data_IF_323685416940
#
_entry.id   IF_323685416940
#
_cell.length_a   1.000
_cell.length_b   1.000
_cell.length_c   1.000
_cell.angle_alpha   90.00
_cell.angle_beta   90.00
_cell.angle_gamma   90.00
#
_symmetry.space_group_name_H-M   'P 1'
#
loop_
_entity.id
_entity.type
_entity.pdbx_description
1 polymer ?
#
# COMPACT_ATOMS: atom_id res chain seq x y z
N UNK A 1 -32.90 8.33 -20.96
CA UNK A 1 -32.70 7.96 -19.61
C UNK A 1 -32.58 6.74 -19.70
N UNK A 2 -31.55 5.86 -19.12
CA UNK A 2 -31.04 5.09 -18.60
C UNK A 2 -30.39 4.99 -17.29
N UNK A 3 -31.75 4.59 -16.53
CA UNK A 3 -31.17 3.93 -15.01
C UNK A 3 -29.88 2.89 -15.14
N UNK A 4 -28.82 3.01 -15.03
CA UNK A 4 -27.86 1.97 -15.09
C UNK A 4 -28.04 1.39 -13.10
N UNK A 5 -28.56 0.18 -13.11
CA UNK A 5 -28.78 -0.71 -11.98
C UNK A 5 -27.13 -0.86 -11.32
N UNK A 6 -26.50 -0.09 -10.47
CA UNK A 6 -25.45 -0.48 -9.82
C UNK A 6 -25.76 -2.15 -9.58
N UNK A 7 -24.69 -2.90 -9.81
CA UNK A 7 -24.72 -4.08 -8.94
C UNK A 7 -24.68 -4.08 -7.32
N UNK A 8 -25.70 -4.74 -6.68
CA UNK A 8 -25.45 -4.86 -5.26
C UNK A 8 -24.77 -5.61 -4.79
N UNK A 9 -23.47 -4.79 -4.81
CA UNK A 9 -21.86 -5.41 -3.82
C UNK A 9 -22.04 -5.29 -2.53
N UNK A 10 -22.65 -4.20 -2.10
CA UNK A 10 -22.75 -4.12 -0.92
C UNK A 10 -22.79 -5.24 0.45
N UNK A 11 -23.96 -6.35 -0.35
CA UNK A 11 -24.46 -7.06 0.94
C UNK A 11 -23.65 -8.75 0.72
N UNK A 12 -21.99 -8.30 -0.02
CA UNK A 12 -21.36 -9.77 0.06
C UNK A 12 -20.72 -9.98 1.07
N UNK A 13 -20.49 -8.81 1.31
CA UNK A 13 -18.89 -8.50 1.84
C UNK A 13 -19.02 -8.47 3.90
N UNK A 14 -20.67 -8.98 4.49
CA UNK A 14 -21.13 -8.70 5.95
C UNK A 14 -20.92 -10.34 6.30
N UNK A 15 -20.95 -11.05 5.50
CA UNK A 15 -21.56 -12.64 5.57
C UNK A 15 -20.00 -13.33 5.85
N UNK A 16 -18.74 -13.00 6.67
CA UNK A 16 -17.71 -13.22 7.06
C UNK A 16 -17.42 -12.97 8.62
N UNK A 17 -18.62 -13.32 9.21
CA UNK A 17 -18.50 -13.42 10.48
C UNK A 17 -18.03 -14.75 11.28
N UNK A 18 -16.51 -14.37 11.15
CA UNK A 18 -15.65 -15.41 12.12
C UNK A 18 -15.89 -15.74 13.56
N UNK A 19 -16.73 -16.52 13.55
CA UNK A 19 -16.52 -17.25 15.44
C UNK A 19 -15.36 -17.33 15.50
N UNK A 20 -14.54 -16.13 15.91
CA UNK A 20 -13.31 -16.88 16.81
C UNK A 20 -13.74 -17.56 18.01
N UNK A 21 -13.74 -18.82 17.96
CA UNK A 21 -13.43 -19.65 19.12
C UNK A 21 -12.06 -19.59 19.84
N UNK A 22 -12.11 -18.55 20.75
CA UNK A 22 -11.05 -17.74 21.74
C UNK A 22 -10.37 -19.50 22.06
N UNK A 23 -9.35 -19.75 21.97
CA UNK A 23 -8.27 -20.82 22.29
C UNK A 23 -8.53 -20.74 23.54
N UNK A 24 -8.45 -21.80 24.46
CA UNK A 24 -8.98 -21.62 26.20
C UNK A 24 -6.98 -21.23 26.47
N UNK A 25 -6.81 -20.32 26.40
CA UNK A 25 -5.14 -19.69 27.08
C UNK A 25 -5.20 -20.07 28.10
N UNK A 26 -4.09 -20.59 28.93
CA UNK A 26 -3.74 -21.30 30.13
C UNK A 26 -2.94 -19.57 30.86
N UNK A 27 -2.82 -18.96 30.03
CA UNK A 27 -1.91 -17.82 29.99
C UNK A 27 -2.30 -16.80 31.25
N UNK A 28 -1.37 -15.86 32.01
CA UNK A 28 -2.31 -15.09 32.65
C UNK A 28 -2.11 -14.10 32.10
N UNK A 29 -3.53 -13.11 31.46
CA UNK A 29 -3.63 -11.68 31.27
C UNK A 29 -2.90 -10.74 32.02
N UNK A 30 -2.44 -9.65 30.85
CA UNK A 30 -2.46 -8.52 31.63
C UNK A 30 -3.94 -7.62 31.34
N UNK A 31 -5.23 -7.42 31.89
CA UNK A 31 -6.22 -6.78 31.56
C UNK A 31 -6.47 -5.60 32.06
N UNK A 32 -6.73 -5.02 30.84
CA UNK A 32 -6.89 -3.51 30.86
C UNK A 32 -8.38 -2.82 30.80
N UNK A 33 -8.81 -2.12 31.32
CA UNK A 33 -10.08 -1.15 31.15
C UNK A 33 -9.99 -0.11 30.87
N UNK A 34 -10.61 0.73 29.78
CA UNK A 34 -10.81 2.03 29.53
C UNK A 34 -11.44 2.93 30.47
N UNK A 35 -10.92 3.48 30.77
CA UNK A 35 -11.00 4.93 31.53
C UNK A 35 -11.69 5.99 31.01
N UNK A 36 -11.75 6.16 29.54
CA UNK A 36 -11.50 7.51 28.90
C UNK A 36 -10.92 8.91 29.26
N UNK A 37 -10.44 8.27 29.89
CA UNK A 37 -9.15 9.26 30.54
C UNK A 37 -7.58 9.50 30.26
N UNK A 38 -7.67 10.73 29.37
CA UNK A 38 -5.76 11.09 29.11
C UNK A 38 -5.19 11.32 29.68
N UNK A 39 -4.24 11.25 30.94
CA UNK A 39 -3.17 10.35 30.16
C UNK A 39 -3.44 8.81 30.99
N UNK A 40 -4.56 8.72 31.66
CA UNK A 40 -4.42 7.34 32.47
C UNK A 40 -4.64 5.94 31.75
N UNK A 41 -5.33 6.06 30.49
CA UNK A 41 -5.48 4.96 29.39
C UNK A 41 -4.00 4.73 28.77
N UNK A 42 -3.17 5.38 28.63
CA UNK A 42 -2.20 5.37 27.71
C UNK A 42 -0.93 4.91 28.84
N UNK A 43 -0.90 5.00 30.24
CA UNK A 43 0.41 4.81 31.17
C UNK A 43 -0.35 3.56 31.64
N UNK A 44 -1.75 3.15 31.72
CA UNK A 44 -2.60 1.74 31.97
C UNK A 44 -2.02 0.76 30.92
N UNK A 45 -1.74 1.17 29.56
CA UNK A 45 -2.02 0.29 28.83
C UNK A 45 -0.43 -0.03 28.82
N UNK A 46 0.47 1.38 28.83
CA UNK A 46 2.04 0.94 28.39
C UNK A 46 2.49 -0.26 29.62
N UNK A 47 1.97 0.33 31.06
CA UNK A 47 2.07 -0.66 32.14
C UNK A 47 1.84 -2.39 32.18
N UNK A 48 0.88 -2.26 31.34
CA UNK A 48 0.99 -3.53 30.97
C UNK A 48 1.74 -3.98 29.74
N UNK A 49 2.06 -3.21 28.88
CA UNK A 49 3.03 -4.02 27.89
C UNK A 49 4.86 -3.82 28.33
N UNK A 50 4.39 -3.42 29.29
CA UNK A 50 5.99 -3.67 29.95
C UNK A 50 6.31 -5.06 30.67
N UNK A 51 5.26 -5.36 31.14
CA UNK A 51 4.99 -7.13 31.49
C UNK A 51 5.29 -7.79 30.94
N UNK A 52 5.03 -7.69 29.74
CA UNK A 52 5.24 -8.29 28.41
C UNK A 52 3.90 -9.75 28.40
N UNK A 53 4.06 -10.66 27.53
CA UNK A 53 3.07 -11.69 27.85
C UNK A 53 1.67 -10.90 26.81
N UNK A 54 0.36 -11.71 27.00
CA UNK A 54 -0.49 -11.49 26.39
C UNK A 54 -1.14 -9.91 27.60
N UNK A 55 -1.67 -8.76 26.67
CA UNK A 55 -2.24 -7.79 27.03
C UNK A 55 -3.95 -7.67 26.56
N UNK A 56 -5.25 -7.87 26.89
CA UNK A 56 -6.46 -7.94 26.96
C UNK A 56 -6.63 -6.59 27.17
N UNK A 57 -7.17 -5.41 26.02
CA UNK A 57 -7.74 -4.34 26.35
C UNK A 57 -9.57 -4.76 26.31
N UNK A 58 -10.17 -4.28 27.23
CA UNK A 58 -11.46 -4.28 27.30
C UNK A 58 -12.26 -3.31 26.24
N UNK A 59 -13.46 -4.01 25.83
CA UNK A 59 -14.41 -3.05 25.16
C UNK A 59 -15.26 -2.16 25.98
N UNK A 60 -15.24 -2.32 27.18
CA UNK A 60 -15.82 -1.91 28.30
C UNK A 60 -15.23 -1.49 29.71
N UNK A 61 -15.80 -0.60 29.96
CA UNK A 61 -15.34 -0.38 31.28
C UNK A 61 -15.49 -0.84 32.55
N UNK A 62 -14.97 -0.96 33.74
CA UNK A 62 -14.95 -1.87 34.85
C UNK A 62 -16.32 -1.80 35.15
N UNK A 63 -17.42 -0.61 34.74
CA UNK A 63 -18.67 -0.78 35.62
C UNK A 63 -19.31 -1.71 33.80
N UNK A 64 -19.04 -2.23 33.06
CA UNK A 64 -19.83 -2.93 31.94
C UNK A 64 -20.26 -1.42 30.52
N UNK A 65 -19.52 -0.53 30.94
CA UNK A 65 -20.02 0.43 30.20
C UNK A 65 -19.20 0.66 28.78
N UNK A 66 -19.45 0.61 27.32
CA UNK A 66 -18.75 0.49 26.46
C UNK A 66 -17.82 2.34 26.70
N UNK A 67 -16.84 2.20 26.55
CA UNK A 67 -15.99 3.31 26.53
C UNK A 67 -14.61 2.90 25.69
N UNK A 68 -13.94 4.17 25.62
CA UNK A 68 -13.05 4.01 24.48
C UNK A 68 -11.56 4.54 25.38
N UNK A 69 -10.91 4.05 25.13
CA UNK A 69 -9.57 4.45 25.63
C UNK A 69 -8.88 5.37 25.09
N UNK A 70 -8.67 7.12 25.76
CA UNK A 70 -8.36 8.05 25.09
C UNK A 70 -6.77 8.36 24.98
N UNK A 71 -6.30 8.55 24.26
CA UNK A 71 -4.79 8.59 23.67
C UNK A 71 -4.73 10.37 23.73
N UNK A 72 -5.47 11.14 23.82
CA UNK A 72 -5.95 12.64 22.86
C UNK A 72 -5.98 12.63 21.59
N UNK A 73 -7.40 13.58 21.25
CA UNK A 73 -7.50 14.22 20.10
C UNK A 73 -6.84 15.94 20.28
N UNK A 74 -5.74 16.54 20.85
CA UNK A 74 -5.23 17.37 20.91
C UNK A 74 -3.90 16.99 20.34
N UNK A 75 -3.56 17.90 19.30
CA UNK A 75 -2.60 17.35 18.47
C UNK A 75 -0.54 17.36 19.29
N UNK A 76 -0.91 18.38 20.23
CA UNK A 76 0.22 18.52 20.55
C UNK A 76 0.23 17.51 21.75
N UNK A 77 -0.91 17.27 22.86
CA UNK A 77 -0.55 17.00 23.61
C UNK A 77 -0.24 15.17 23.04
N UNK A 78 -0.76 14.71 22.27
CA UNK A 78 -0.86 13.87 21.57
C UNK A 78 0.55 12.88 21.36
N UNK A 79 1.29 13.71 20.36
CA UNK A 79 2.58 14.13 19.98
C UNK A 79 3.86 13.74 21.05
N UNK A 80 3.27 14.26 22.28
CA UNK A 80 4.28 14.48 23.41
C UNK A 80 3.80 13.35 24.18
N UNK A 81 3.23 12.39 24.07
CA UNK A 81 2.47 11.65 24.94
C UNK A 81 1.43 10.64 24.57
N UNK A 82 0.44 10.77 23.43
CA UNK A 82 -0.67 9.98 22.91
C UNK A 82 -0.20 8.61 22.08
N UNK A 83 0.89 7.79 22.81
CA UNK A 83 1.14 6.93 22.39
C UNK A 83 1.66 5.48 23.35
N UNK A 84 1.80 4.50 23.32
CA UNK A 84 2.39 3.27 23.62
C UNK A 84 3.66 2.98 23.37
N UNK A 85 4.67 2.26 23.54
CA UNK A 85 5.48 1.90 23.16
C UNK A 85 5.72 0.31 23.21
N UNK A 86 5.79 -0.39 22.15
CA UNK A 86 6.40 -1.95 22.51
C UNK A 86 7.91 -2.04 23.59
N UNK A 87 7.95 -2.03 24.04
CA UNK A 87 9.15 -2.31 25.25
C UNK A 87 9.26 -3.68 25.49
N UNK A 88 8.50 -4.67 25.33
CA UNK A 88 8.65 -6.03 25.53
C UNK A 88 7.98 -7.23 24.54
N UNK A 89 8.49 -8.20 24.56
CA UNK A 89 7.69 -9.06 23.76
C UNK A 89 6.21 -9.49 24.26
N UNK A 90 5.21 -9.16 23.09
CA UNK A 90 3.95 -8.75 24.05
C UNK A 90 3.00 -8.99 22.77
N UNK A 91 1.58 -9.56 22.58
CA UNK A 91 0.45 -9.48 22.28
C UNK A 91 -0.90 -8.95 22.63
N UNK A 92 -1.06 -7.69 22.24
CA UNK A 92 -2.40 -6.84 22.37
C UNK A 92 -3.75 -7.36 21.62
N UNK A 93 -4.57 -7.57 22.39
CA UNK A 93 -5.75 -8.28 22.16
C UNK A 93 -6.67 -6.89 22.67
N UNK A 94 -7.23 -6.60 21.40
CA UNK A 94 -8.57 -6.11 21.40
C UNK A 94 -9.91 -6.65 21.49
N UNK A 95 -10.74 -6.59 22.91
CA UNK A 95 -11.73 -7.48 22.91
C UNK A 95 -13.20 -7.02 22.23
N UNK A 96 -13.90 -8.06 21.84
CA UNK A 96 -14.77 -7.58 20.98
C UNK A 96 -16.26 -8.61 22.14
N UNK A 97 -17.19 -7.49 22.59
CA UNK A 97 -18.02 -7.87 23.89
C UNK A 97 -19.54 -6.98 23.63
N UNK A 98 -20.50 -8.08 23.32
CA UNK A 98 -22.36 -7.56 22.89
C UNK A 98 -21.90 -6.83 21.56
N UNK A 99 -21.95 -5.30 21.72
CA UNK A 99 -22.16 -4.14 20.34
C UNK A 99 -20.69 -3.21 20.58
N UNK A 100 -19.98 -3.61 21.33
CA UNK A 100 -18.97 -2.78 21.66
C UNK A 100 -17.44 -3.47 21.27
N UNK A 101 -16.54 -2.50 21.00
CA UNK A 101 -15.13 -3.43 20.56
C UNK A 101 -14.41 -2.22 21.16
N UNK A 102 -13.31 -3.02 21.34
CA UNK A 102 -12.20 -2.04 21.59
C UNK A 102 -12.05 -1.22 20.68
N UNK A 103 -12.00 0.01 21.57
CA UNK A 103 -11.78 1.19 21.05
C UNK A 103 -10.48 2.25 21.06
N UNK A 104 -9.25 2.67 20.53
CA UNK A 104 -8.67 3.79 20.61
C UNK A 104 -8.52 5.06 19.80
N UNK A 105 -8.99 5.84 20.89
CA UNK A 105 -9.50 7.05 20.19
C UNK A 105 -8.06 8.38 19.85
N UNK A 106 -7.66 8.88 19.14
CA UNK A 106 -6.76 10.08 19.84
C UNK A 106 -5.46 9.39 19.06
N UNK A 107 -4.22 9.74 19.21
CA UNK A 107 -2.91 9.45 19.75
C UNK A 107 -2.26 10.14 18.47
N UNK A 108 -0.92 10.14 18.78
CA UNK A 108 0.07 10.19 17.65
C UNK A 108 1.51 9.09 17.24
N UNK A 109 0.59 8.35 16.73
CA UNK A 109 0.85 6.34 16.17
C UNK A 109 0.58 5.77 17.69
N UNK A 110 -0.38 5.65 17.92
CA UNK A 110 -0.92 5.17 19.33
C UNK A 110 -0.46 3.64 19.67
N UNK A 111 0.29 3.25 18.86
CA UNK A 111 1.26 2.10 18.70
C UNK A 111 2.32 1.91 17.98
N UNK A 112 3.59 2.25 18.75
CA UNK A 112 4.70 1.92 18.47
C UNK A 112 5.62 1.27 18.53
N UNK A 113 6.25 0.69 18.05
CA UNK A 113 7.59 0.01 17.63
C UNK A 113 8.61 0.49 18.08
N UNK A 114 9.27 1.26 18.85
CA UNK A 114 10.64 1.72 18.72
C UNK A 114 11.42 0.51 19.56
N UNK A 115 11.16 -0.38 20.03
CA UNK A 115 12.21 -1.25 20.87
C UNK A 115 12.34 -2.81 19.31
N UNK A 116 13.16 -3.71 19.69
CA UNK A 116 12.87 -4.71 18.46
C UNK A 116 13.38 -6.07 19.77
N UNK A 117 11.54 -5.99 19.51
CA UNK A 117 10.36 -6.79 20.56
C UNK A 117 9.62 -8.05 19.61
N UNK A 118 9.22 -9.40 19.67
CA UNK A 118 8.38 -9.55 19.12
C UNK A 118 6.83 -8.87 19.65
N UNK A 119 5.68 -8.70 18.54
CA UNK A 119 5.04 -7.92 18.54
C UNK A 119 3.18 -8.51 18.19
N UNK A 120 2.21 -8.82 18.67
CA UNK A 120 1.30 -8.85 17.50
C UNK A 120 -0.17 -7.95 18.12
N UNK A 121 -0.84 -7.39 17.41
CA UNK A 121 -1.71 -6.37 17.50
C UNK A 121 -2.76 -6.82 16.72
N UNK A 122 -4.71 -6.98 17.92
CA UNK A 122 -5.23 -8.38 17.37
C UNK A 122 -6.73 -7.08 17.26
N UNK A 123 -7.59 -6.90 16.38
CA UNK A 123 -8.87 -6.82 17.21
C UNK A 123 -9.37 -5.32 17.37
N UNK A 124 -8.40 -4.51 17.18
CA UNK A 124 -8.46 -2.97 17.96
C UNK A 124 -9.31 -2.16 16.64
N UNK A 125 -10.09 -0.92 16.87
CA UNK A 125 -10.36 -0.30 16.30
C UNK A 125 -10.04 1.05 16.56
N UNK A 126 -9.10 1.88 15.64
CA UNK A 126 -8.39 2.95 15.53
C UNK A 126 -9.15 4.09 15.22
N UNK A 127 -9.40 4.92 16.22
CA UNK A 127 -10.35 6.04 15.66
C UNK A 127 -9.70 7.37 15.67
N UNK A 128 -9.55 8.29 14.32
CA UNK A 128 -8.62 9.56 14.55
C UNK A 128 -7.26 9.69 15.27
N UNK A 129 -6.57 8.33 15.05
CA UNK A 129 -5.34 8.69 15.18
C UNK A 129 -4.64 10.28 14.01
N UNK A 130 -3.28 10.64 14.65
CA UNK A 130 -2.84 11.68 14.23
C UNK A 130 -1.52 10.77 13.45
N UNK A 131 -1.37 11.13 12.04
CA UNK A 131 0.01 10.88 11.47
C UNK A 131 -0.34 8.88 11.45
N UNK A 132 -0.29 8.26 12.19
CA UNK A 132 -0.08 6.71 11.86
C UNK A 132 -1.12 6.13 12.85
N UNK A 133 -1.73 4.79 12.31
CA UNK A 133 -2.45 4.24 13.54
C UNK A 133 -1.33 2.79 14.26
N UNK A 134 -0.48 2.91 13.93
CA UNK A 134 0.31 1.82 13.93
C UNK A 134 1.36 1.66 13.39
N UNK A 135 2.80 2.62 14.11
CA UNK A 135 4.07 2.55 13.50
C UNK A 135 5.45 1.85 14.29
N UNK A 136 5.88 0.85 13.40
CA UNK A 136 6.92 -0.19 13.32
C UNK A 136 8.14 0.16 13.10
N UNK A 137 9.08 1.13 13.89
CA UNK A 137 10.55 1.48 13.65
C UNK A 137 11.36 0.14 13.33
N UNK A 138 11.26 -0.84 14.31
CA UNK A 138 11.95 -1.57 15.36
C UNK A 138 11.50 -3.27 15.65
N UNK A 139 12.03 -4.38 15.25
CA UNK A 139 11.60 -5.77 15.33
C UNK A 139 12.49 -6.39 15.55
N UNK A 140 13.03 -7.51 16.10
CA UNK A 140 13.84 -8.63 16.16
C UNK A 140 13.34 -9.94 16.03
N UNK A 141 12.01 -10.05 15.74
CA UNK A 141 11.32 -11.33 15.49
C UNK A 141 9.78 -11.18 14.95
N UNK A 142 8.83 -12.07 15.10
CA UNK A 142 7.87 -11.87 14.47
C UNK A 142 6.48 -10.59 15.01
N UNK A 143 6.10 -9.69 13.77
CA UNK A 143 5.52 -8.52 14.18
C UNK A 143 4.08 -8.98 13.61
N UNK A 144 2.83 -9.41 14.25
CA UNK A 144 1.21 -9.73 13.58
C UNK A 144 0.56 -8.60 14.09
N UNK A 145 -0.14 -7.97 12.69
CA UNK A 145 -1.00 -7.09 12.69
C UNK A 145 -2.48 -8.02 12.34
N UNK A 146 -3.27 -8.31 12.99
CA UNK A 146 -4.34 -8.85 12.20
C UNK A 146 -5.74 -8.57 12.82
N UNK A 147 -6.97 -8.23 11.85
CA UNK A 147 -7.96 -7.44 12.11
C UNK A 147 -8.43 -6.65 12.52
N UNK A 148 -7.67 -5.57 12.57
CA UNK A 148 -7.65 -3.83 13.05
C UNK A 148 -8.59 -3.66 12.25
N UNK A 149 -9.54 -2.34 13.09
CA UNK A 149 -10.22 -1.79 11.64
C UNK A 149 -9.31 0.05 12.41
N UNK A 150 -8.97 0.73 11.47
CA UNK A 150 -7.97 2.08 11.56
C UNK A 150 -8.84 2.99 10.05
N UNK A 151 -9.33 4.01 10.99
CA UNK A 151 -10.23 4.71 10.09
C UNK A 151 -10.30 6.58 10.55
N UNK A 152 -10.42 7.21 9.23
CA UNK A 152 -10.61 8.84 10.14
C UNK A 152 -8.83 9.24 10.59
N UNK A 153 -7.95 8.91 10.00
CA UNK A 153 -7.03 8.92 10.39
C UNK A 153 -6.71 10.88 9.84
N UNK A 154 -5.65 11.17 11.09
CA UNK A 154 -5.69 12.80 11.07
C UNK A 154 -4.68 13.52 10.24
N UNK A 155 -4.25 13.82 9.01
CA UNK A 155 -3.09 14.11 8.39
C UNK A 155 -2.56 15.29 9.32
N UNK A 156 -1.03 14.95 9.55
CA UNK A 156 0.12 15.95 9.99
C UNK A 156 0.78 16.61 9.31
N UNK A 157 0.73 17.97 9.71
CA UNK A 157 1.10 18.77 8.69
C UNK A 157 2.15 19.30 9.10
N UNK A 158 3.34 19.27 8.15
CA UNK A 158 4.86 19.71 8.31
C UNK A 158 5.46 20.99 7.28
N UNK A 159 5.80 21.86 7.60
CA UNK A 159 6.35 22.77 6.86
C UNK A 159 7.71 22.41 6.96
N UNK A 160 7.59 21.70 5.66
CA UNK A 160 9.42 21.43 4.54
C UNK A 160 10.20 22.69 4.46
N UNK A 161 11.56 22.50 4.33
CA UNK A 161 12.32 23.82 4.45
C UNK A 161 12.33 24.89 3.21
N UNK A 162 11.80 24.31 1.88
CA UNK A 162 11.30 24.97 0.95
C UNK A 162 10.27 26.23 1.42
N UNK A 163 9.41 26.04 2.51
CA UNK A 163 8.80 26.54 3.07
C UNK A 163 7.07 25.86 2.41
N UNK A 164 7.01 24.93 1.52
CA UNK A 164 5.90 23.70 1.50
C UNK A 164 5.33 23.28 2.73
N UNK A 165 4.06 23.20 2.52
CA UNK A 165 3.07 22.21 3.68
C UNK A 165 3.25 21.51 2.99
N UNK A 166 3.58 19.96 3.50
CA UNK A 166 3.08 18.55 3.15
C UNK A 166 2.52 17.92 4.34
N UNK A 167 1.52 17.05 3.97
CA UNK A 167 1.09 16.39 5.61
C UNK A 167 1.13 14.21 5.34
N UNK A 168 0.50 14.27 6.45
CA UNK A 168 1.46 12.33 5.97
C UNK A 168 0.33 11.87 7.03
N UNK A 169 -0.18 10.77 6.35
CA UNK A 169 -1.19 9.57 7.01
C UNK A 169 -1.12 8.45 6.71
N UNK A 170 -0.39 7.50 7.64
CA UNK A 170 -0.39 6.19 7.30
C UNK A 170 -1.31 5.34 8.13
N UNK A 171 -1.77 3.91 7.46
CA UNK A 171 -2.59 2.68 8.70
C UNK A 171 -2.09 2.45 9.27
N UNK A 172 -0.53 1.67 8.42
CA UNK A 172 0.15 1.02 9.65
C UNK A 172 2.00 0.86 8.77
N UNK A 173 2.76 1.54 9.09
CA UNK A 173 3.93 2.51 8.89
C UNK A 173 4.42 1.41 9.76
N UNK A 174 5.68 0.85 8.53
CA UNK A 174 7.13 -0.14 9.00
C UNK A 174 8.13 0.94 8.60
N UNK A 175 8.76 1.84 9.48
CA UNK A 175 10.04 2.69 8.87
C UNK A 175 11.20 2.15 9.52
N UNK A 176 11.86 1.55 8.83
CA UNK A 176 13.54 1.19 9.37
C UNK A 176 14.30 2.49 9.59
N UNK A 177 14.08 3.46 9.28
CA UNK A 177 15.32 4.50 9.06
C UNK A 177 16.21 4.44 8.41
N UNK A 178 17.21 5.41 8.36
CA UNK A 178 18.69 5.52 7.02
C UNK A 178 19.19 3.80 7.68
N UNK A 179 19.05 3.55 8.62
CA UNK A 179 20.04 2.42 9.29
C UNK A 179 19.29 1.05 8.92
N UNK A 180 19.56 0.43 7.72
CA UNK A 180 19.00 -0.92 7.19
C UNK A 180 18.98 -1.73 8.21
N UNK A 181 17.77 -2.78 8.26
CA UNK A 181 17.54 -3.57 9.27
C UNK A 181 16.89 -3.64 10.67
N UNK A 182 16.34 -2.29 11.09
CA UNK A 182 16.08 -2.29 12.22
C UNK A 182 14.51 -3.29 12.32
N UNK A 183 14.09 -3.78 11.01
CA UNK A 183 12.37 -4.50 11.46
C UNK A 183 12.61 -5.90 10.76
N UNK A 184 13.36 -6.84 11.27
CA UNK A 184 13.67 -8.36 11.06
C UNK A 184 12.67 -9.48 11.80
N UNK A 185 13.01 -10.76 11.01
CA UNK A 185 12.02 -11.79 11.53
C UNK A 185 10.92 -12.13 10.14
N UNK A 186 10.02 -11.52 10.63
CA UNK A 186 8.24 -11.97 9.98
C UNK A 186 7.18 -11.02 10.23
N UNK A 187 6.85 -10.23 9.24
CA UNK A 187 5.63 -9.24 9.58
C UNK A 187 4.47 -10.26 8.64
N UNK A 188 3.36 -9.76 9.51
CA UNK A 188 2.10 -10.49 8.47
C UNK A 188 0.89 -9.57 9.15
N UNK A 189 -0.01 -8.93 8.06
CA UNK A 189 -0.75 -7.82 7.98
C UNK A 189 -1.90 -8.61 7.22
N UNK A 190 -2.81 -9.18 8.49
CA UNK A 190 -4.08 -9.71 7.92
C UNK A 190 -5.51 -9.43 8.74
N UNK A 191 -6.21 -9.32 7.27
CA UNK A 191 -7.38 -8.92 7.61
C UNK A 191 -7.98 -7.09 7.99
N UNK A 192 -7.19 -6.72 8.22
CA UNK A 192 -7.19 -5.40 9.37
C UNK A 192 -7.89 -4.78 7.80
N UNK A 193 -8.41 -3.80 8.45
CA UNK A 193 -9.47 -2.63 7.40
C UNK A 193 -9.15 -1.15 7.62
N UNK A 194 -8.63 -0.62 6.47
CA UNK A 194 -8.06 0.82 6.70
C UNK A 194 -9.14 1.84 6.08
N UNK A 195 -9.26 2.80 6.19
CA UNK A 195 -10.21 3.86 5.68
C UNK A 195 -9.92 4.98 5.99
N UNK A 196 -9.50 5.96 5.00
CA UNK A 196 -9.67 7.39 5.11
C UNK A 196 -8.73 8.06 5.85
N UNK A 197 -7.29 8.34 5.29
CA UNK A 197 -6.34 8.73 6.17
C UNK A 197 -6.25 10.30 5.22
N UNK A 198 -6.49 10.68 3.61
CA UNK A 198 -6.72 11.92 3.54
C UNK A 198 -5.27 12.61 3.49
N UNK A 199 -4.21 12.34 2.92
CA UNK A 199 -3.19 13.01 3.32
C UNK A 199 -2.32 13.36 1.78
N UNK A 200 -0.98 14.93 2.37
CA UNK A 200 -0.26 14.76 0.86
C UNK A 200 0.31 13.56 0.72
N UNK A 201 0.81 12.35 1.30
CA UNK A 201 1.31 11.37 1.39
C UNK A 201 1.00 10.78 2.47
N UNK A 202 0.60 9.50 1.51
CA UNK A 202 -0.69 8.50 2.41
C UNK A 202 -0.79 7.52 1.50
N UNK A 203 -0.66 6.39 3.16
CA UNK A 203 -0.28 4.74 2.56
C UNK A 203 -1.59 4.21 3.30
N UNK A 204 -2.02 3.03 3.01
CA UNK A 204 -2.57 2.47 3.90
C UNK A 204 -1.54 1.46 4.45
N UNK A 205 -0.86 0.56 4.05
CA UNK A 205 0.25 -0.14 4.21
C UNK A 205 1.51 0.58 3.73
N UNK A 206 2.18 1.36 4.43
CA UNK A 206 3.89 1.01 4.15
C UNK A 206 4.63 0.08 4.69
N UNK A 207 5.24 -0.46 4.19
CA UNK A 207 6.87 -0.79 4.53
C UNK A 207 7.82 -0.49 3.76
N UNK A 208 9.21 0.10 4.51
CA UNK A 208 10.15 0.30 4.00
C UNK A 208 11.20 0.46 4.44
N UNK A 209 12.27 -0.29 3.93
CA UNK A 209 13.66 -0.20 4.10
C UNK A 209 13.46 -1.76 5.54
N UNK A 210 12.96 -2.73 5.39
CA UNK A 210 12.36 -3.97 5.92
C UNK A 210 12.98 -5.33 5.29
N UNK A 211 13.69 -5.49 6.24
CA UNK A 211 14.94 -6.88 6.22
C UNK A 211 13.70 -8.67 6.73
N UNK A 212 12.19 -8.64 6.76
CA UNK A 212 11.66 -9.53 6.66
C UNK A 212 10.71 -10.10 6.14
N UNK A 213 10.48 -11.62 6.08
CA UNK A 213 9.17 -12.18 5.49
C UNK A 213 8.02 -11.22 5.41
N UNK A 214 7.38 -10.99 4.70
CA UNK A 214 6.49 -10.20 4.32
C UNK A 214 5.03 -10.36 3.91
N UNK A 215 3.97 -10.88 5.04
CA UNK A 215 2.30 -11.47 4.35
C UNK A 215 1.53 -10.17 4.69
N UNK A 216 0.73 -9.66 3.31
CA UNK A 216 -0.36 -8.94 3.62
C UNK A 216 -1.05 -9.74 2.72
N UNK A 217 -2.34 -9.86 3.75
CA UNK A 217 -3.45 -10.81 2.86
C UNK A 217 -4.92 -10.47 3.38
N UNK A 218 -5.73 -10.49 2.64
CA UNK A 218 -7.32 -10.26 3.53
C UNK A 218 -7.18 -9.01 3.77
N UNK A 219 -6.62 -7.96 3.37
CA UNK A 219 -7.17 -6.77 3.71
C UNK A 219 -7.71 -5.43 2.73
N UNK A 220 -9.03 -4.90 3.63
CA UNK A 220 -9.87 -4.15 2.93
C UNK A 220 -9.08 -2.61 3.18
N UNK A 221 -8.45 -2.26 1.96
CA UNK A 221 -7.59 -0.59 2.01
C UNK A 221 -8.35 0.38 0.97
N UNK A 222 -9.29 1.38 1.32
CA UNK A 222 -10.09 1.84 1.01
C UNK A 222 -9.55 3.85 1.37
N UNK A 223 -10.18 4.46 0.45
CA UNK A 223 -10.22 5.99 0.55
C UNK A 223 -8.72 6.70 1.66
N UNK A 224 -8.26 5.89 1.48
CA UNK A 224 -6.36 6.48 1.58
C UNK A 224 -6.21 7.64 0.79
N UNK A 225 -6.31 7.86 0.04
CA UNK A 225 -5.96 9.15 -0.92
C UNK A 225 -7.13 10.13 -0.63
N UNK A 226 -6.64 11.42 -1.12
CA UNK A 226 -7.80 12.88 -1.16
C UNK A 226 -7.49 13.34 -2.32
N UNK A 227 -8.00 14.43 -3.21
CA UNK A 227 -7.31 14.80 -4.46
C UNK A 227 -6.53 15.86 -4.27
N UNK A 228 -5.58 15.94 -2.80
CA UNK A 228 -4.28 16.80 -2.63
C UNK A 228 -3.29 15.92 -2.27
N UNK A 229 -3.27 14.51 -2.35
CA UNK A 229 -2.68 13.36 -2.58
C UNK A 229 -1.63 13.82 -3.67
N UNK A 230 -0.41 13.75 -3.38
CA UNK A 230 0.89 13.31 -4.60
C UNK A 230 1.54 12.77 -4.42
N UNK A 231 1.46 11.47 -3.22
CA UNK A 231 2.79 10.31 -3.18
C UNK A 231 1.62 9.38 -2.28
N UNK A 232 1.43 8.06 -2.09
CA UNK A 232 0.73 7.45 -1.70
C UNK A 232 0.81 6.14 -2.11
N UNK A 233 -0.26 5.29 -1.61
CA UNK A 233 -1.38 4.27 -2.36
C UNK A 233 -1.83 3.46 -1.26
N UNK A 234 -2.56 2.46 -1.72
CA UNK A 234 -3.32 1.19 -0.72
C UNK A 234 -1.91 0.56 -0.26
N UNK A 235 -0.99 0.08 -1.33
CA UNK A 235 -0.13 -0.74 0.00
C UNK A 235 1.00 -0.62 -0.81
N UNK A 236 2.10 0.17 -0.52
CA UNK A 236 3.56 0.69 -0.57
C UNK A 236 4.79 -0.27 -0.16
N UNK A 237 5.17 -1.23 -0.73
CA UNK A 237 6.63 -1.84 -0.43
C UNK A 237 8.16 -1.13 -1.12
N UNK A 238 8.50 -0.53 -0.15
CA UNK A 238 9.88 -0.01 -0.43
C UNK A 238 11.43 -0.67 -0.16
N UNK A 239 12.17 -0.68 -0.76
CA UNK A 239 13.23 -1.55 0.15
C UNK A 239 13.67 -2.37 0.66
N UNK A 240 12.67 -3.32 0.42
CA UNK A 240 12.52 -4.71 0.95
C UNK A 240 14.17 -5.57 0.59
N UNK A 241 13.83 -6.24 2.38
CA UNK A 241 15.56 -7.08 1.15
C UNK A 241 15.01 -8.73 1.10
N UNK A 242 13.82 -9.32 1.86
CA UNK A 242 13.53 -10.26 2.02
C UNK A 242 11.84 -10.46 0.89
N UNK A 243 11.72 -11.66 1.14
CA UNK A 243 10.38 -12.14 0.43
C UNK A 243 9.27 -11.26 1.25
N UNK A 244 8.17 -11.00 -0.62
CA UNK A 244 6.89 -10.53 0.18
C UNK A 244 5.94 -10.97 -0.28
N UNK A 245 4.91 -11.57 0.45
CA UNK A 245 3.49 -11.80 -0.34
C UNK A 245 2.45 -10.76 -0.08
N UNK A 246 1.81 -10.50 -1.25
CA UNK A 246 0.58 -9.71 -1.48
C UNK A 246 -0.24 -10.31 -2.13
N UNK A 247 -1.53 -10.79 -1.28
CA UNK A 247 -2.62 -11.07 -1.84
C UNK A 247 -4.03 -11.72 -1.21
N UNK A 248 -4.70 -11.66 -2.17
CA UNK A 248 -6.68 -11.84 -1.74
C UNK A 248 -6.99 -10.04 -0.88
N UNK A 249 -6.17 -9.09 -1.21
CA UNK A 249 -6.82 -7.98 -0.78
C UNK A 249 -7.55 -7.10 -1.47
N UNK A 250 -8.27 -6.01 -0.97
CA UNK A 250 -9.40 -5.43 -1.65
C UNK A 250 -9.04 -3.81 -1.18
N UNK A 251 -8.25 -3.22 -2.64
CA UNK A 251 -7.50 -1.85 -2.34
C UNK A 251 -8.37 -1.09 -3.14
N UNK A 252 -8.82 0.24 -2.34
CA UNK A 252 -9.28 0.85 -3.81
C UNK A 252 -9.18 2.68 -2.98
N UNK A 253 -7.69 3.15 -3.75
CA UNK A 253 -6.93 3.97 -3.05
C UNK A 253 -7.67 5.09 -2.82
N UNK A 254 -8.94 5.28 -3.64
CA UNK A 254 -9.46 6.91 -3.71
C UNK A 254 -9.00 7.24 -4.73
N UNK A 255 -9.83 8.57 -5.20
CA UNK A 255 -9.23 9.58 -6.24
C UNK A 255 -7.83 10.47 -5.73
N UNK A 256 -7.35 10.85 -6.63
CA UNK A 256 -6.46 11.84 -6.32
C UNK A 256 -6.27 12.62 -8.11
N UNK A 257 -6.01 13.92 -7.68
CA UNK A 257 -5.95 14.76 -8.97
C UNK A 257 -4.38 15.00 -9.35
N UNK A 258 -3.12 14.74 -8.51
CA UNK A 258 -2.03 15.06 -8.67
C UNK A 258 -0.82 13.87 -8.89
N UNK A 259 -1.71 12.62 -8.23
CA UNK A 259 -0.62 12.01 -7.12
C UNK A 259 -0.89 10.32 -8.44
N UNK A 260 0.99 10.05 -8.18
CA UNK A 260 0.99 8.48 -7.90
C UNK A 260 0.47 7.66 -7.32
N UNK A 261 -0.92 8.07 -7.27
CA UNK A 261 -1.48 7.24 -5.86
C UNK A 261 -1.93 5.73 -6.39
N UNK A 262 -0.91 5.14 -5.98
CA UNK A 262 -1.00 3.56 -6.56
C UNK A 262 -1.85 2.62 -6.23
N UNK A 263 -2.40 1.71 -6.11
CA UNK A 263 -3.20 0.75 -5.77
C UNK A 263 -2.31 -0.36 -4.92
N UNK A 264 -1.18 -0.65 -6.03
CA UNK A 264 -0.01 -1.55 -5.06
C UNK A 264 1.50 -1.23 -5.38
N UNK A 265 2.35 -0.57 -5.11
CA UNK A 265 3.94 -0.48 -5.28
C UNK A 265 4.35 -1.11 -4.64
N UNK A 266 5.45 -2.08 -5.54
CA UNK A 266 6.85 -2.94 -5.09
C UNK A 266 7.98 -2.39 -5.49
N UNK A 267 9.01 -2.50 -4.84
CA UNK A 267 10.26 -1.94 -5.02
C UNK A 267 11.34 -3.05 -3.87
N UNK A 268 12.33 -3.45 -4.60
CA UNK A 268 13.58 -3.93 -3.23
C UNK A 268 14.83 -4.04 -4.31
N UNK A 269 15.66 -4.75 -3.31
CA UNK A 269 17.12 -5.20 -3.58
C UNK A 269 17.07 -7.04 -4.33
N UNK A 270 17.87 -6.76 -4.88
CA UNK A 270 18.21 -8.44 -5.96
C UNK A 270 18.19 -8.85 -4.76
N UNK A 271 17.77 -9.20 -3.52
CA UNK A 271 18.30 -10.32 -2.74
C UNK A 271 16.00 -10.69 -2.39
N UNK A 272 15.08 -9.62 -2.44
CA UNK A 272 13.61 -9.52 -2.41
C UNK A 272 13.60 -10.14 -3.05
N UNK A 273 11.93 -10.85 -2.87
CA UNK A 273 11.25 -11.81 -3.98
C UNK A 273 9.80 -11.54 -3.57
N UNK A 274 9.37 -10.78 -4.72
CA UNK A 274 7.73 -10.46 -4.63
C UNK A 274 6.75 -11.69 -4.87
N UNK A 275 5.29 -11.69 -4.70
CA UNK A 275 4.44 -12.36 -4.88
C UNK A 275 3.15 -11.25 -4.91
N UNK A 276 2.75 -10.79 -6.20
CA UNK A 276 1.27 -9.57 -5.65
C UNK A 276 0.53 -10.76 -6.63
N UNK A 277 -0.62 -11.53 -5.83
CA UNK A 277 -1.39 -12.32 -6.33
C UNK A 277 -2.53 -12.46 -5.45
N UNK A 278 -4.10 -12.67 -7.11
CA UNK A 278 -5.16 -12.24 -6.39
C UNK A 278 -6.13 -11.22 -5.48
N UNK A 279 -5.25 -10.43 -5.47
CA UNK A 279 -5.79 -9.06 -5.25
C UNK A 279 -6.75 -8.29 -6.23
N UNK A 280 -7.57 -7.39 -5.66
CA UNK A 280 -8.93 -6.44 -6.24
C UNK A 280 -8.43 -5.11 -6.09
N UNK A 281 -7.77 -4.53 -7.31
CA UNK A 281 -7.06 -3.19 -7.25
C UNK A 281 -8.29 -2.42 -7.91
N UNK A 282 -8.94 -1.41 -7.44
CA UNK A 282 -9.86 -0.51 -8.19
C UNK A 282 -8.77 1.25 -7.94
N UNK A 283 -8.44 1.75 -8.96
CA UNK A 283 -7.76 2.97 -9.23
C UNK A 283 -8.62 4.17 -9.79
N UNK A 284 -8.80 5.10 -8.86
CA UNK A 284 -9.47 6.64 -9.60
C UNK A 284 -9.09 7.85 -9.40
N UNK A 285 -7.36 7.73 -9.49
CA UNK A 285 -6.60 8.36 -9.42
C UNK A 285 -6.10 8.83 -10.87
N UNK A 286 -6.09 9.91 -11.06
CA UNK A 286 -5.90 10.46 -12.79
C UNK A 286 -4.46 10.18 -13.20
N UNK A 287 -3.50 10.03 -12.44
CA UNK A 287 -1.96 9.54 -12.91
C UNK A 287 -1.65 8.09 -11.88
N UNK A 288 -2.57 7.24 -10.75
CA UNK A 288 -2.18 6.40 -10.16
C UNK A 288 -2.55 5.14 -10.67
N UNK A 289 -1.75 4.45 -10.38
CA UNK A 289 -1.50 3.06 -11.55
C UNK A 289 -2.61 2.15 -10.75
N UNK A 290 -2.64 1.01 -11.35
CA UNK A 290 -3.34 -0.28 -10.67
C UNK A 290 -1.75 -1.18 -9.49
N UNK A 291 -1.05 -1.60 -9.86
CA UNK A 291 0.38 -2.30 -9.52
C UNK A 291 1.78 -1.86 -10.65
N UNK A 292 2.60 -1.44 -9.54
CA UNK A 292 3.80 -0.77 -10.17
C UNK A 292 4.69 -1.54 -9.52
N UNK A 293 5.94 -2.24 -10.37
CA UNK A 293 6.70 -2.71 -10.20
C UNK A 293 8.08 -2.04 -10.17
N UNK A 294 9.22 -1.43 -9.49
CA UNK A 294 10.28 -0.38 -9.70
C UNK A 294 11.56 -0.98 -9.22
N UNK A 295 12.32 -1.03 -9.38
CA UNK A 295 13.37 -1.52 -8.94
C UNK A 295 14.78 0.02 -8.89
N UNK A 296 15.87 -0.05 -8.83
CA UNK A 296 17.28 0.69 -9.12
C UNK A 296 17.09 2.15 -8.65
N UNK A 297 17.61 3.01 -9.01
CA UNK A 297 16.83 4.80 -8.22
C UNK A 297 16.10 4.95 -8.44
N UNK A 298 14.83 4.42 -9.00
CA UNK A 298 13.46 4.87 -8.59
C UNK A 298 13.35 4.82 -6.70
N UNK A 299 13.48 3.85 -6.71
CA UNK A 299 13.66 3.17 -5.31
C UNK A 299 14.65 3.18 -4.38
N UNK A 300 16.02 3.89 -4.85
CA UNK A 300 17.01 3.64 -4.18
C UNK A 300 17.33 2.54 -4.03
N UNK A 301 17.29 1.50 -4.77
CA UNK A 301 17.03 -0.13 -4.17
C UNK A 301 18.47 -0.53 -5.08
N UNK A 302 18.75 -1.84 -5.27
CA UNK A 302 19.49 -2.46 -6.09
C UNK A 302 19.10 -3.37 -7.19
N UNK A 303 17.71 -2.73 -7.19
CA UNK A 303 16.81 -3.46 -8.94
C UNK A 303 15.83 -4.48 -7.93
N UNK A 304 14.89 -4.49 -8.68
CA UNK A 304 13.84 -5.85 -8.58
C UNK A 304 14.04 -6.75 -9.18
N UNK A 305 13.51 -7.91 -8.76
CA UNK A 305 14.14 -9.32 -9.51
C UNK A 305 13.18 -10.31 -9.50
N UNK A 306 12.66 -11.36 -10.62
CA UNK A 306 11.80 -12.66 -9.98
C UNK A 306 10.71 -12.05 -9.70
N UNK A 307 9.96 -10.76 -9.85
CA UNK A 307 8.62 -10.37 -9.12
C UNK A 307 7.97 -11.44 -10.02
N UNK A 308 6.75 -11.58 -8.93
CA UNK A 308 5.08 -12.49 -9.38
C UNK A 308 4.09 -11.75 -9.66
N UNK A 309 3.49 -11.09 -10.41
CA UNK A 309 2.35 -10.26 -9.94
C UNK A 309 1.33 -11.24 -11.42
N UNK A 310 0.32 -12.41 -10.34
CA UNK A 310 -0.41 -12.92 -11.43
C UNK A 310 -2.09 -12.95 -10.82
N UNK A 311 -3.17 -13.72 -11.39
CA UNK A 311 -4.14 -13.16 -11.09
C UNK A 311 -4.90 -12.28 -10.62
N UNK A 312 -4.75 -11.10 -10.24
CA UNK A 312 -5.13 -9.88 -10.03
C UNK A 312 -6.07 -9.40 -10.82
N UNK A 313 -7.22 -8.57 -10.56
CA UNK A 313 -8.19 -7.92 -11.10
C UNK A 313 -7.65 -6.27 -10.94
N UNK A 314 -7.20 -5.97 -11.88
CA UNK A 314 -6.85 -4.23 -11.91
C UNK A 314 -8.04 -3.66 -12.71
N UNK A 315 -8.64 -2.97 -11.98
CA UNK A 315 -9.57 -1.87 -12.75
C UNK A 315 -9.46 -0.22 -12.60
N UNK A 316 -8.96 0.43 -13.49
CA UNK A 316 -8.54 1.80 -13.60
C UNK A 316 -9.89 2.60 -13.97
N UNK A 317 -10.47 3.50 -13.80
CA UNK A 317 -11.60 4.19 -13.58
C UNK A 317 -11.13 5.91 -13.92
N UNK A 318 -11.72 6.42 -15.11
CA UNK A 318 -11.63 7.83 -14.97
C UNK A 318 -10.19 8.30 -14.97
N UNK A 319 -9.20 7.41 -15.11
CA UNK A 319 -7.67 7.72 -15.00
C UNK A 319 -7.03 8.02 -16.75
N UNK A 320 -7.23 9.00 -17.17
CA UNK A 320 -6.69 8.64 -18.58
C UNK A 320 -4.90 8.46 -18.27
N UNK A 321 -3.96 8.69 -17.49
CA UNK A 321 -2.84 8.26 -17.81
C UNK A 321 -2.41 7.22 -16.70
N UNK A 322 -3.62 6.55 -15.94
CA UNK A 322 -3.31 5.07 -15.39
C UNK A 322 -2.80 4.38 -16.68
N UNK A 323 -1.99 3.40 -15.67
CA UNK A 323 -1.48 1.95 -15.73
C UNK A 323 -2.05 0.64 -14.87
N UNK A 324 -2.96 0.16 -15.50
CA UNK A 324 -3.07 -1.50 -14.65
C UNK A 324 -1.91 -2.20 -14.08
N UNK A 325 -0.98 -2.28 -14.68
CA UNK A 325 0.51 -2.73 -14.39
C UNK A 325 1.22 -2.04 -15.25
N UNK A 326 2.67 -1.66 -13.98
CA UNK A 326 3.53 -1.20 -14.86
C UNK A 326 4.64 -1.39 -14.32
N UNK A 327 5.74 -1.51 -14.96
CA UNK A 327 7.15 -1.97 -14.79
C UNK A 327 8.18 -0.50 -15.14
N UNK A 328 8.96 -0.08 -14.09
CA UNK A 328 9.64 0.97 -14.15
C UNK A 328 11.32 0.75 -13.50
N UNK A 329 12.16 1.23 -14.67
CA UNK A 329 13.65 1.72 -14.09
C UNK A 329 14.37 -0.36 -13.94
N UNK A 330 14.98 -0.66 -13.31
CA UNK A 330 15.85 -1.93 -12.62
C UNK A 330 14.95 -2.80 -12.50
N UNK A 331 13.96 -3.81 -13.24
CA UNK A 331 13.14 -4.58 -13.04
C UNK A 331 13.49 -5.48 -14.09
N UNK A 332 13.52 -6.96 -13.89
CA UNK A 332 14.54 -8.38 -14.80
C UNK A 332 13.72 -9.40 -14.13
N UNK A 333 13.74 -9.94 -14.82
CA UNK A 333 12.94 -11.47 -15.14
C UNK A 333 12.00 -12.02 -14.27
N UNK A 334 11.26 -10.44 -14.26
CA UNK A 334 9.52 -10.69 -13.89
C UNK A 334 8.28 -11.28 -14.38
N UNK A 335 7.60 -12.03 -13.91
CA UNK A 335 6.43 -12.57 -14.46
C UNK A 335 4.80 -12.11 -13.97
N UNK A 336 4.74 -11.43 -14.94
CA UNK A 336 3.28 -10.95 -15.08
C UNK A 336 2.04 -11.73 -15.77
N UNK A 337 1.38 -12.37 -15.52
CA UNK A 337 0.01 -13.39 -15.69
C UNK A 337 -0.87 -13.27 -15.31
N UNK A 338 -1.66 -14.07 -16.07
CA UNK A 338 -3.01 -14.25 -15.98
C UNK A 338 -4.02 -13.04 -15.13
N UNK A 339 -3.51 -12.07 -15.40
CA UNK A 339 -4.59 -10.73 -14.78
C UNK A 339 -5.44 -10.20 -15.41
N UNK A 340 -6.48 -10.11 -15.36
CA UNK A 340 -7.67 -9.19 -15.78
C UNK A 340 -7.93 -7.73 -15.44
N UNK A 341 -7.70 -7.27 -16.44
CA UNK A 341 -7.09 -5.78 -16.51
C UNK A 341 -8.78 -5.12 -17.17
N UNK A 342 -8.85 -4.07 -16.63
CA UNK A 342 -10.61 -3.18 -17.03
C UNK A 342 -10.17 -1.97 -16.67
N UNK A 343 -11.06 -1.21 -17.58
CA UNK A 343 -11.19 0.47 -17.60
C UNK A 343 -10.69 0.74 -18.52
N UNK A 344 -9.86 1.87 -18.37
CA UNK A 344 -9.21 3.03 -19.17
C UNK A 344 -7.73 3.66 -18.57
N UNK A 345 -7.11 3.84 -19.52
CA UNK A 345 -5.91 4.75 -18.85
C UNK A 345 -4.99 4.77 -20.31
N UNK A 346 -3.60 4.99 -19.83
CA UNK A 346 -2.68 5.28 -21.19
C UNK A 346 -2.49 4.34 -21.74
N UNK A 347 -2.11 3.43 -21.21
CA UNK A 347 -1.32 2.00 -21.66
C UNK A 347 -1.76 1.00 -20.53
N UNK A 348 -2.30 -0.65 -21.25
CA UNK A 348 -2.57 -1.31 -20.19
C UNK A 348 -1.44 -2.16 -19.48
N UNK A 349 -0.35 -2.28 -20.47
CA UNK A 349 0.71 -2.73 -19.68
C UNK A 349 1.74 -2.47 -20.14
N UNK A 350 2.80 -1.47 -19.19
CA UNK A 350 4.16 -0.44 -19.39
C UNK A 350 5.51 -1.33 -19.09
N UNK A 351 6.18 -0.56 -19.77
CA UNK A 351 7.60 -0.40 -19.44
C UNK A 351 8.39 0.83 -19.66
N UNK A 352 8.54 1.41 -18.55
CA UNK A 352 8.76 2.79 -18.45
C UNK A 352 10.43 3.10 -17.95
N UNK A 353 10.60 4.54 -17.69
CA UNK A 353 11.53 4.99 -16.64
C UNK A 353 10.64 5.70 -15.83
N UNK A 354 11.21 5.81 -14.34
CA UNK A 354 10.28 6.89 -13.60
C UNK A 354 11.24 8.11 -13.42
N UNK A 355 12.35 8.69 -14.49
CA UNK A 355 12.75 9.62 -15.12
C UNK A 355 14.28 9.80 -14.83
N UNK A 356 14.66 8.44 -14.18
CA UNK A 356 16.28 7.73 -14.36
C UNK A 356 16.74 6.48 -16.04
N UNK A 357 17.06 7.35 -16.84
CA UNK A 357 17.21 7.22 -18.38
C UNK A 357 18.08 6.32 -18.12
N UNK A 358 19.36 5.64 -17.20
CA UNK A 358 19.97 4.39 -17.17
C UNK A 358 19.62 3.06 -17.17
N UNK A 359 18.65 3.27 -16.24
CA UNK A 359 18.31 1.88 -15.99
C UNK A 359 17.60 0.81 -16.98
N UNK A 360 17.67 -0.37 -16.95
CA UNK A 360 17.23 -1.46 -18.20
C UNK A 360 16.03 -2.12 -17.43
N UNK A 361 15.13 -2.12 -17.79
CA UNK A 361 14.07 -3.05 -17.67
C UNK A 361 14.02 -4.06 -18.42
N UNK A 362 14.51 -5.79 -18.24
CA UNK A 362 14.91 -6.78 -19.10
C UNK A 362 14.24 -8.00 -18.85
N UNK A 363 14.12 -8.95 -19.67
CA UNK A 363 13.71 -10.60 -19.41
C UNK A 363 12.04 -10.79 -18.96
N UNK A 364 11.64 -9.98 -18.50
CA UNK A 364 10.01 -9.46 -18.29
C UNK A 364 9.15 -10.50 -19.38
N UNK A 365 8.44 -10.94 -18.59
CA UNK A 365 7.39 -11.87 -19.19
C UNK A 365 6.01 -11.35 -18.76
N UNK A 366 5.33 -11.43 -19.71
CA UNK A 366 3.61 -11.23 -19.56
C UNK A 366 2.70 -11.93 -20.67
N UNK A 367 2.62 -12.82 -19.99
CA UNK A 367 1.63 -13.76 -20.36
C UNK A 367 -0.15 -13.96 -20.09
N UNK A 368 -0.77 -14.09 -20.96
CA UNK A 368 -2.33 -14.38 -20.80
C UNK A 368 -2.82 -13.48 -19.94
N UNK A 369 -2.36 -12.17 -19.56
CA UNK A 369 -3.24 -11.18 -19.16
C UNK A 369 -4.63 -10.95 -19.72
N UNK A 370 -5.57 -10.63 -19.75
CA UNK A 370 -6.56 -10.53 -20.64
C UNK A 370 -6.83 -8.87 -20.46
N UNK A 371 -6.83 -8.24 -21.55
CA UNK A 371 -7.06 -6.60 -22.00
C UNK A 371 -8.55 -6.59 -22.94
N UNK A 372 -9.15 -7.57 -22.64
CA UNK A 372 -10.81 -7.24 -23.65
C UNK A 372 -11.77 -6.25 -22.50
N UNK A 373 -11.46 -5.96 -21.88
CA UNK A 373 -12.50 -5.10 -21.12
C UNK A 373 -11.67 -3.80 -20.85
N UNK A 374 -10.22 -3.56 -21.02
CA UNK A 374 -9.75 -2.29 -21.12
C UNK A 374 -9.11 -1.14 -21.97
N UNK A 375 -9.10 -0.11 -22.35
CA UNK A 375 -9.29 0.79 -22.96
C UNK A 375 -8.06 1.81 -23.15
N UNK A 376 -7.07 1.48 -24.04
CA UNK A 376 -6.13 2.53 -24.02
C UNK A 376 -6.25 3.18 -24.81
N UNK A 377 -5.91 4.61 -24.38
CA UNK A 377 -5.60 5.77 -24.89
C UNK A 377 -4.40 6.27 -25.97
N UNK A 378 -3.75 5.63 -25.64
CA UNK A 378 -1.90 5.38 -26.31
C UNK A 378 -1.73 3.76 -27.15
N UNK A 379 -1.56 2.89 -26.05
CA UNK A 379 -1.55 1.68 -26.79
C UNK A 379 -1.78 0.39 -25.20
N UNK A 380 -1.84 -0.89 -25.66
CA UNK A 380 -2.38 -1.92 -25.12
C UNK A 380 -1.07 -2.46 -24.33
N UNK A 381 0.50 -2.62 -25.06
CA UNK A 381 1.22 -2.51 -24.47
C UNK A 381 2.12 -1.42 -25.05
N UNK A 382 2.94 -0.97 -23.99
CA UNK A 382 3.81 -0.27 -24.36
C UNK A 382 4.97 0.27 -23.46
N UNK A 383 5.99 -0.47 -24.48
CA UNK A 383 7.41 -0.62 -23.61
C UNK A 383 8.64 0.69 -24.35
N UNK A 384 8.83 1.44 -23.08
CA UNK A 384 9.76 2.62 -23.80
C UNK A 384 11.19 2.28 -24.03
N UNK A 385 12.09 2.83 -24.48
CA UNK A 385 13.55 2.90 -25.00
C UNK A 385 14.61 1.73 -23.89
N UNK A 386 14.08 1.86 -22.54
CA UNK A 386 14.68 1.19 -21.62
C UNK A 386 14.44 -0.27 -21.24
N UNK A 387 13.50 -0.83 -22.35
CA UNK A 387 12.95 -2.44 -22.25
C UNK A 387 13.30 -2.98 -23.43
N UNK A 388 14.67 -4.38 -22.81
CA UNK A 388 15.25 -5.14 -23.36
C UNK A 388 14.74 -6.61 -23.25
N UNK A 389 14.92 -7.17 -24.05
CA UNK A 389 14.54 -8.82 -24.67
C UNK A 389 12.94 -8.93 -23.46
N UNK A 390 12.22 -8.41 -23.19
CA UNK A 390 10.48 -8.52 -22.73
C UNK A 390 10.15 -9.50 -23.51
N UNK A 391 9.00 -10.45 -23.39
CA UNK A 391 8.04 -11.07 -23.98
C UNK A 391 7.01 -10.84 -23.50
N UNK A 392 5.98 -10.18 -24.23
CA UNK A 392 4.34 -10.38 -24.30
C UNK A 392 4.02 -11.75 -25.06
N UNK A 393 2.92 -12.73 -24.13
CA UNK A 393 2.31 -13.34 -25.06
C UNK A 393 1.12 -13.39 -24.82
N UNK A 394 -0.23 -13.25 -24.91
CA UNK A 394 -1.46 -12.89 -24.73
C UNK A 394 -2.69 -11.73 -25.42
N UNK A 395 -3.74 -11.22 -24.85
CA UNK A 395 -4.15 -9.70 -25.99
C UNK A 395 -3.52 -8.66 -25.63
N UNK A 396 -3.63 -8.13 -26.95
CA UNK A 396 -3.36 -6.83 -27.36
C UNK A 396 -4.15 -6.65 -28.48
N UNK A 397 -4.29 -5.16 -28.52
CA UNK A 397 -5.31 -4.50 -30.22
C UNK A 397 -4.10 -3.38 -30.71
N UNK A 398 -3.41 -3.02 -29.83
CA UNK A 398 -2.02 -2.14 -30.42
C UNK A 398 -1.02 -2.49 -29.38
N UNK A 399 0.17 -2.09 -29.51
CA UNK A 399 1.60 -1.95 -29.67
C UNK A 399 1.99 -0.80 -29.69
N UNK A 400 3.33 -0.18 -28.78
CA UNK A 400 4.13 0.30 -29.43
C UNK A 400 5.25 0.09 -28.29
N UNK A 401 6.19 -0.03 -29.36
CA UNK A 401 7.96 -0.56 -28.73
C UNK A 401 8.91 0.16 -29.57
N UNK A 402 9.29 0.68 -27.70
CA UNK A 402 10.54 1.50 -28.77
C UNK A 402 11.68 0.75 -28.14
N UNK A 403 11.66 -0.22 -27.40
CA UNK A 403 13.30 -1.03 -26.98
C UNK A 403 13.73 -2.10 -27.79
N UNK A 404 14.84 -2.70 -27.18
CA UNK A 404 15.30 -3.65 -27.82
C UNK A 404 15.33 -5.21 -27.57
N UNK A 405 14.98 -6.54 -28.53
CA UNK A 405 15.05 -7.56 -28.51
C UNK A 405 13.42 -8.14 -27.86
N UNK A 406 12.54 -7.23 -27.90
CA UNK A 406 11.78 -7.06 -27.59
C UNK A 406 10.15 -8.44 -27.88
N UNK A 407 9.84 -9.33 -27.55
CA UNK A 407 9.40 -10.27 -28.41
C UNK A 407 7.98 -10.04 -27.89
N UNK A 408 6.84 -9.54 -29.27
CA UNK A 408 5.41 -9.50 -28.67
C UNK A 408 4.17 -10.24 -30.16
N UNK A 409 3.36 -11.28 -29.29
CA UNK A 409 2.33 -11.52 -30.01
C UNK A 409 1.08 -11.45 -29.23
N UNK A 410 0.58 -10.59 -29.98
CA UNK A 410 -0.84 -10.61 -29.82
C UNK A 410 -1.51 -11.63 -30.13
N UNK A 411 -2.86 -12.08 -29.30
CA UNK A 411 -3.75 -12.61 -30.12
C UNK A 411 -4.86 -11.84 -30.10
N UNK A 412 -5.05 -11.48 -31.50
CA UNK A 412 -6.27 -10.55 -31.97
C UNK A 412 -7.85 -11.20 -31.10
N UNK A 413 -8.43 -10.46 -30.45
CA UNK A 413 -10.19 -10.75 -30.14
C UNK A 413 -10.37 -10.81 -31.59
N UNK A 414 -11.03 -12.01 -31.76
CA UNK A 414 -11.82 -12.92 -32.60
C UNK A 414 -13.01 -12.33 -33.03
N UNK A 415 -13.41 -10.55 -32.81
CA UNK A 415 -14.11 -9.45 -33.07
C UNK A 415 -13.88 -8.83 -34.12
N UNK A 416 -14.62 -8.89 -34.55
CA UNK A 416 -15.39 -8.13 -35.95
C UNK A 416 -14.51 -7.07 -36.51
N UNK A 417 -13.43 -6.54 -36.83
CA UNK A 417 -13.02 -5.44 -37.30
C UNK A 417 -13.93 -3.93 -36.96
N UNK A 418 -13.51 -3.49 -36.30
CA UNK A 418 -13.93 -1.78 -35.71
C UNK A 418 -12.42 -1.35 -36.53
N UNK A 419 -13.07 -0.76 -37.52
CA UNK A 419 -11.40 0.22 -38.05
C UNK A 419 -11.54 1.38 -36.81
N UNK A 420 -10.75 1.36 -35.95
CA UNK A 420 -10.12 2.09 -35.12
C UNK A 420 -9.44 3.78 -35.85
N UNK A 421 -10.02 4.75 -35.52
CA UNK A 421 -9.11 5.63 -36.31
C UNK A 421 -7.45 5.23 -35.88
N UNK A 422 -6.55 5.84 -36.98
CA UNK A 422 -5.24 6.19 -37.20
C UNK A 422 -4.59 6.66 -35.85
N UNK A 423 -4.26 6.18 -34.78
CA UNK A 423 -3.89 6.82 -33.89
C UNK A 423 -2.62 8.04 -33.91
N UNK A 424 -2.43 9.22 -33.64
CA UNK A 424 -1.81 9.69 -33.74
C UNK A 424 -0.43 9.95 -33.99
N UNK A 425 0.34 9.90 -34.69
CA UNK A 425 1.50 9.60 -34.79
C UNK A 425 2.70 10.64 -34.32
N UNK A 426 2.94 10.54 -32.73
CA UNK A 426 4.07 11.59 -32.15
C UNK A 426 5.16 10.82 -32.51
N UNK A 427 6.14 11.82 -32.49
CA UNK A 427 7.96 11.56 -32.49
C UNK A 427 8.27 11.16 -31.26
N UNK A 428 9.25 10.61 -31.24
CA UNK A 428 9.73 9.46 -29.85
C UNK A 428 9.80 11.11 -28.64
N UNK A 429 10.72 12.37 -29.33
CA UNK A 429 10.62 13.44 -28.78
C UNK A 429 9.82 13.64 -27.79
N UNK A 430 8.83 13.82 -28.65
CA UNK A 430 7.05 14.28 -28.37
C UNK A 430 6.68 13.25 -27.16
N UNK A 431 7.07 12.34 -26.98
CA UNK A 431 6.52 11.28 -26.09
C UNK A 431 7.42 11.61 -25.09
N UNK A 432 8.64 11.19 -25.26
CA UNK A 432 9.41 11.53 -23.93
C UNK A 432 9.24 12.94 -23.05
N UNK A 433 8.77 13.78 -23.98
CA UNK A 433 8.38 15.27 -23.63
C UNK A 433 6.98 15.13 -22.59
N UNK A 434 6.08 14.58 -23.48
CA UNK A 434 4.94 14.28 -22.40
C UNK A 434 5.29 13.41 -20.99
N UNK A 435 5.38 12.39 -21.31
CA UNK A 435 6.04 11.52 -20.05
C UNK A 435 7.13 12.23 -19.20
N UNK A 436 8.13 13.15 -19.75
CA UNK A 436 9.05 13.74 -18.74
C UNK A 436 7.85 14.96 -18.32
N UNK A 437 6.98 15.33 -18.86
CA UNK A 437 5.84 16.51 -17.91
C UNK A 437 4.99 15.57 -17.33
N UNK A 438 4.80 14.43 -17.39
CA UNK A 438 3.73 13.58 -16.36
C UNK A 438 4.92 13.43 -15.04
N UNK A 439 5.98 12.76 -15.61
CA UNK A 439 6.89 12.20 -14.37
C UNK A 439 6.94 13.65 -13.33
N UNK A 440 6.82 13.93 -12.34
CA UNK A 440 6.92 14.92 -11.42
C UNK A 440 8.51 15.56 -11.41
N UNK A 441 8.68 16.96 -11.05
CA UNK A 441 10.24 17.16 -11.00
C UNK A 441 10.79 16.85 -9.86
N UNK A 442 9.91 16.61 -8.36
CA UNK A 442 10.61 16.46 -7.43
C UNK A 442 10.98 15.10 -7.12
N UNK A 443 11.14 13.82 -8.25
CA UNK A 443 12.04 12.93 -8.46
C UNK A 443 13.26 13.31 -9.07
N UNK A 444 13.46 14.28 -10.21
CA UNK A 444 14.32 14.94 -10.93
C UNK A 444 15.73 15.77 -9.84
N UNK A 445 15.46 16.58 -8.44
CA UNK A 445 15.68 16.76 -7.73
C UNK A 445 16.78 16.17 -6.69
N UNK A 446 16.87 15.36 -6.57
CA UNK A 446 17.47 14.00 -5.39
C UNK A 446 18.69 13.17 -5.74
N UNK A 447 19.35 14.53 -6.56
CA UNK A 447 21.21 14.02 -6.71
C UNK A 447 21.61 14.16 -5.49
N UNK A 448 21.30 12.84 -4.82
CA UNK A 448 22.18 12.36 -3.87
C UNK A 448 22.63 13.32 -2.86
N UNK A 449 21.74 14.29 -1.72
CA UNK A 449 21.55 15.03 -0.79
C UNK A 449 21.25 15.14 -0.03
N UNK A 450 21.37 14.13 1.15
CA UNK A 450 20.53 14.88 2.59
C UNK A 450 19.23 14.92 2.19
N UNK A 451 18.68 13.80 2.44
CA UNK A 451 16.97 13.59 2.72
C UNK A 451 17.78 14.20 3.87
N UNK A 452 16.67 15.35 4.41
CA UNK A 452 16.12 16.02 5.74
C UNK A 452 15.49 14.77 6.55
N UNK A 453 16.23 14.27 8.13
CA UNK A 453 14.74 13.82 8.69
C UNK A 453 14.09 14.58 9.46
N UNK A 454 12.33 14.26 9.90
CA UNK A 454 11.84 15.06 11.22
C UNK A 454 13.02 15.18 12.35
#
# INVERSE_FOLDING_TARGET
MFRLHRPHFEKLFFALTLFWALPAFSGAYSVVYPTGIFPDDVNNIQAAVDKGGTVLLKAVNKKGVPTEFNFSTDLLTAYGSGFINLSADVKIIGEVAAHARTTIRGGFGPIEGLSPVKSSIQGIDFESPFSDAIDIATSNGSTEITGNVIHNVVPVRVRVPDGNIISFADGIDFYGGSDYGIVAGKVRLVGNVIDGLGAIFSNGVQLDTVQSDVEITGNLIQNVNSPDTEQGGGITLVRLQKSALVSANLVIPGPSATSFADGIFIGGDLSARYKVISNLVYSTSYNGDGIDIAGGDATGTTGTIDAVVAFNQVTTLSAPNAIPIALYDLVTNSLITGNDLRGEGYAGLMISTYGFDTEVTSGNRFLGNDLSHFKSDFADVFFDANGENNTVLGQCNSVVDLGTGNTIRCTLHSAAQMKSPAAPRFSVEQMRKIQRQTVHPLVRNNSAGNVLQP
#
